data_IF_356231405601
#
_entry.id   IF_356231405601
#
_cell.length_a   1.000
_cell.length_b   1.000
_cell.length_c   1.000
_cell.angle_alpha   90.00
_cell.angle_beta   90.00
_cell.angle_gamma   90.00
#
_symmetry.space_group_name_H-M   'P 1'
#
loop_
_entity.id
_entity.type
_entity.pdbx_description
1 polymer ?
#
# COMPACT_ATOMS: atom_id res chain seq x y z
N UNK A 1 23.37 -7.46 5.91
CA UNK A 1 22.98 -7.10 7.39
C UNK A 1 21.08 -6.86 6.61
N UNK A 2 20.20 -7.48 6.47
CA UNK A 2 19.16 -6.91 5.53
C UNK A 2 18.40 -5.54 6.43
N UNK A 3 18.88 -4.16 6.12
CA UNK A 3 18.19 -3.33 7.37
C UNK A 3 16.25 -3.11 7.00
N UNK A 4 16.04 -3.32 7.53
CA UNK A 4 14.54 -3.42 8.14
C UNK A 4 14.16 -2.73 8.90
N UNK A 5 12.62 -1.30 8.03
CA UNK A 5 12.53 -0.51 8.68
C UNK A 5 10.55 -0.67 9.22
N UNK A 6 10.13 -0.42 10.18
CA UNK A 6 8.68 -0.81 10.52
C UNK A 6 7.62 0.58 9.63
N UNK A 7 7.21 0.05 8.43
CA UNK A 7 6.51 0.97 8.41
C UNK A 7 4.72 0.88 8.63
N UNK A 8 4.12 1.77 8.67
CA UNK A 8 2.54 1.88 9.21
C UNK A 8 1.89 2.17 7.79
N UNK A 9 0.70 1.73 7.58
CA UNK A 9 -0.22 2.06 6.53
C UNK A 9 -1.46 1.65 7.39
N UNK A 10 -2.55 2.80 6.86
CA UNK A 10 -3.88 2.92 7.38
C UNK A 10 -4.60 2.09 6.02
N UNK A 11 -5.62 1.30 6.66
CA UNK A 11 -7.18 0.98 5.87
C UNK A 11 -7.27 1.83 5.41
N UNK A 12 -8.50 2.05 3.92
CA UNK A 12 -8.73 3.01 3.76
C UNK A 12 -10.33 3.34 3.91
N UNK A 13 -10.50 1.81 4.13
CA UNK A 13 -12.21 1.50 4.79
C UNK A 13 -12.43 2.33 5.92
N UNK A 14 -11.59 1.25 6.83
CA UNK A 14 -11.99 2.00 8.40
C UNK A 14 -11.08 2.52 9.48
N UNK A 15 -9.80 2.80 9.07
CA UNK A 15 -8.80 4.17 9.58
C UNK A 15 -8.28 2.78 10.29
N UNK A 16 -8.24 1.46 10.46
CA UNK A 16 -7.12 0.67 11.19
C UNK A 16 -5.45 0.69 10.66
N UNK A 17 -4.81 0.59 11.63
CA UNK A 17 -3.60 0.57 10.98
C UNK A 17 -2.87 -0.67 10.86
N UNK A 18 -2.05 -0.85 9.94
CA UNK A 18 -1.34 -2.30 9.86
C UNK A 18 0.08 -1.57 9.73
N UNK A 19 1.56 -2.81 10.82
CA UNK A 19 2.62 -2.37 10.70
C UNK A 19 3.07 -3.56 9.78
N UNK A 20 4.08 -3.17 9.18
CA UNK A 20 4.81 -3.96 8.08
C UNK A 20 6.58 -3.76 8.56
N UNK A 21 7.10 -4.97 8.70
CA UNK A 21 8.49 -4.50 8.52
C UNK A 21 9.15 -4.83 7.02
N UNK A 22 9.93 -4.13 6.44
CA UNK A 22 10.27 -4.04 4.86
C UNK A 22 12.00 -3.51 5.29
N UNK A 23 12.05 -3.50 4.02
CA UNK A 23 13.93 -2.74 3.22
C UNK A 23 13.30 -1.39 2.87
N UNK A 24 14.23 -0.10 3.23
CA UNK A 24 13.88 0.94 3.56
C UNK A 24 14.61 1.56 1.64
N UNK A 25 14.74 0.71 1.07
CA UNK A 25 14.91 0.97 -0.43
C UNK A 25 13.47 1.25 -1.07
N UNK A 26 12.16 0.25 -0.52
CA UNK A 26 10.94 0.01 -1.28
C UNK A 26 10.18 1.73 -1.18
N UNK A 27 10.03 2.10 -2.03
CA UNK A 27 9.38 3.79 -1.84
C UNK A 27 7.94 2.87 -1.79
N UNK A 28 7.50 3.95 -1.33
CA UNK A 28 5.48 3.79 -1.37
C UNK A 28 5.13 4.68 -2.29
N UNK A 29 4.60 3.98 -2.97
CA UNK A 29 3.54 5.04 -4.12
C UNK A 29 2.08 5.28 -3.33
N UNK A 30 0.99 4.47 -3.13
CA UNK A 30 -0.06 4.70 -2.49
C UNK A 30 -0.57 3.47 -1.78
N UNK A 31 -1.89 3.83 -1.09
CA UNK A 31 -2.79 2.87 -0.41
C UNK A 31 -4.25 3.20 -1.34
N UNK A 32 -4.37 1.43 -1.95
CA UNK A 32 -5.77 1.74 -2.72
C UNK A 32 -6.46 0.80 -2.39
N UNK A 33 -7.95 1.36 -2.40
CA UNK A 33 -9.11 0.29 -2.23
C UNK A 33 -9.17 -1.17 -3.28
N UNK A 34 -8.47 -1.25 -4.44
CA UNK A 34 -8.38 -2.16 -5.56
C UNK A 34 -7.40 -2.36 -5.99
N UNK A 35 -6.91 -3.53 -6.46
CA UNK A 35 -5.72 -3.86 -7.45
C UNK A 35 -5.40 -2.73 -8.57
N UNK A 36 -4.40 -2.96 -8.72
CA UNK A 36 -4.04 -2.12 -10.21
C UNK A 36 -3.85 -3.28 -11.23
N UNK A 37 -3.97 -2.89 -12.52
CA UNK A 37 -4.30 -3.76 -13.33
C UNK A 37 -2.65 -3.75 -13.98
N UNK A 38 -2.11 -4.82 -14.10
CA UNK A 38 -0.81 -5.43 -14.30
C UNK A 38 -0.01 -4.73 -13.04
N UNK A 39 -0.03 -4.87 -12.12
CA UNK A 39 0.83 -5.25 -10.95
C UNK A 39 0.83 -6.63 -10.27
N UNK A 40 1.97 -7.27 -9.72
CA UNK A 40 2.05 -8.09 -9.15
C UNK A 40 1.98 -7.88 -7.35
N UNK A 41 1.37 -9.01 -6.57
CA UNK A 41 1.01 -8.22 -5.27
C UNK A 41 1.36 -9.69 -4.07
N UNK A 42 2.40 -9.29 -3.37
CA UNK A 42 2.44 -10.68 -2.46
C UNK A 42 1.39 -10.30 -1.43
N UNK A 43 1.55 -10.92 -0.80
CA UNK A 43 0.78 -11.10 1.20
C UNK A 43 2.11 -10.92 1.84
N UNK A 44 2.06 -10.23 3.30
CA UNK A 44 2.90 -9.51 4.30
C UNK A 44 3.90 -10.73 4.39
N UNK A 45 3.56 -12.31 4.52
CA UNK A 45 4.22 -13.53 5.12
C UNK A 45 5.29 -13.65 3.53
N UNK A 46 4.77 -13.16 2.23
CA UNK A 46 5.66 -13.29 1.63
C UNK A 46 6.79 -12.18 1.18
N UNK A 47 7.47 -13.04 -0.21
CA UNK A 47 8.92 -11.67 -0.49
C UNK A 47 8.01 -10.54 -0.91
N UNK A 48 7.84 -9.92 -0.16
CA UNK A 48 7.27 -8.45 -0.81
C UNK A 48 8.31 -7.59 -1.90
N UNK A 49 9.55 -7.70 -1.92
CA UNK A 49 10.57 -6.90 -2.03
C UNK A 49 10.70 -7.47 -3.88
N UNK A 50 10.33 -8.71 -4.17
CA UNK A 50 9.66 -9.56 -5.44
C UNK A 50 9.21 -8.87 -6.15
N UNK A 51 7.68 -8.38 -5.50
CA UNK A 51 6.30 -7.64 -6.12
C UNK A 51 5.81 -6.48 -6.41
N UNK A 52 5.01 -5.83 -7.18
CA UNK A 52 4.88 -4.51 -7.05
C UNK A 52 4.56 -4.06 -6.03
N UNK A 53 3.73 -4.74 -5.36
CA UNK A 53 2.80 -3.93 -3.74
C UNK A 53 2.42 -5.22 -2.83
N UNK A 54 1.23 -5.05 -2.15
CA UNK A 54 1.52 -5.67 -1.11
C UNK A 54 -0.20 -5.53 -0.81
N UNK A 55 -0.83 -7.22 -1.36
CA UNK A 55 -2.20 -7.21 -0.67
C UNK A 55 -2.51 -7.69 1.12
N UNK A 56 -3.41 -6.64 1.61
CA UNK A 56 -3.50 -6.77 2.93
C UNK A 56 -5.03 -7.45 3.16
N UNK A 57 -5.64 -7.76 3.31
CA UNK A 57 -6.77 -7.78 4.54
C UNK A 57 -6.57 -7.48 5.74
N UNK A 58 -7.44 -6.20 6.02
CA UNK A 58 -7.59 -5.61 7.29
C UNK A 58 -8.29 -6.56 8.69
N UNK A 59 -7.62 -6.66 9.21
CA UNK A 59 -8.10 -7.74 10.51
C UNK A 59 -8.42 -9.09 10.45
N UNK A 60 -7.49 -9.90 9.25
CA UNK A 60 -6.70 -10.76 9.29
C UNK A 60 -5.28 -10.80 10.29
N UNK A 61 -4.37 -10.03 10.19
CA UNK A 61 -3.29 -9.78 11.15
C UNK A 61 -3.66 -8.78 12.74
N UNK A 62 -2.57 -9.07 13.09
CA UNK A 62 -2.98 -7.84 14.39
C UNK A 62 -3.26 -6.43 13.76
N UNK A 63 -4.36 -5.34 13.82
CA UNK A 63 -4.13 -3.96 13.45
C UNK A 63 -4.25 -3.16 14.57
N UNK A 64 -4.14 -2.04 14.76
CA UNK A 64 -4.03 -0.71 15.70
C UNK A 64 -4.90 0.16 15.01
N UNK A 65 -5.56 1.19 16.03
CA UNK A 65 -6.20 2.87 15.72
C UNK A 65 -4.99 3.05 15.87
N UNK A 66 -5.37 4.67 15.47
CA UNK A 66 -4.25 5.58 15.48
C UNK A 66 -3.85 5.86 16.93
N UNK A 67 -3.85 5.60 17.88
CA UNK A 67 -3.94 5.45 19.11
C UNK A 67 -3.25 4.28 19.21
N UNK A 68 -3.10 3.39 18.52
CA UNK A 68 -2.04 2.20 19.02
C UNK A 68 -2.97 1.06 19.95
N UNK A 69 -4.19 0.96 19.90
CA UNK A 69 -4.85 0.21 20.57
C UNK A 69 -5.59 -0.85 19.56
N UNK A 70 -5.78 -2.30 20.03
CA UNK A 70 -5.33 -3.21 19.26
C UNK A 70 -6.86 -3.43 18.79
N UNK A 71 -7.31 -3.60 17.54
CA UNK A 71 -8.63 -3.89 16.88
C UNK A 71 -9.32 -4.51 15.85
N UNK A 72 -10.47 -5.29 15.67
CA UNK A 72 -10.58 -6.24 15.59
C UNK A 72 -10.31 -6.20 13.40
N UNK A 73 -10.14 -4.77 13.20
CA UNK A 73 -10.43 -4.45 11.72
C UNK A 73 -11.69 -4.99 11.11
N UNK A 74 -11.76 -4.27 9.42
CA UNK A 74 -13.07 -4.51 8.65
C UNK A 74 -13.24 -5.58 8.03
N UNK A 75 -12.30 -6.59 7.90
CA UNK A 75 -12.00 -8.01 7.05
C UNK A 75 -12.42 -7.39 5.43
N UNK A 76 -11.99 -6.12 4.94
CA UNK A 76 -11.61 -6.18 3.73
C UNK A 76 -10.19 -5.48 2.77
N UNK A 77 -10.61 -5.94 1.94
CA UNK A 77 -8.75 -6.17 1.27
C UNK A 77 -8.78 -4.64 0.72
N UNK A 78 -7.43 -4.27 1.03
CA UNK A 78 -6.33 -3.66 0.39
C UNK A 78 -5.07 -3.39 0.05
N UNK A 79 -4.73 -2.64 -0.89
CA UNK A 79 -3.63 -3.14 -1.53
C UNK A 79 -2.88 -1.71 -1.35
N UNK A 80 -1.20 -1.83 -1.05
CA UNK A 80 -0.21 -1.02 -1.14
C UNK A 80 0.46 -1.18 -2.23
N UNK A 81 1.01 -0.24 -3.11
CA UNK A 81 1.56 -0.18 -4.22
C UNK A 81 2.55 0.68 -4.04
N UNK A 82 4.15 0.19 -4.40
CA UNK A 82 5.46 0.80 -4.26
C UNK A 82 5.50 1.41 -5.88
N UNK A 83 6.86 2.21 -5.42
CA UNK A 83 6.89 2.94 -6.52
C UNK A 83 8.06 2.13 -8.10
N UNK A 84 7.17 1.45 -8.98
CA UNK A 84 7.89 0.93 -10.12
C UNK A 84 9.06 2.13 -10.14
N UNK A 85 10.13 1.38 -10.64
CA UNK A 85 11.57 2.11 -11.01
C UNK A 85 11.51 1.07 -12.42
N UNK A 86 11.66 1.89 -13.43
CA UNK A 86 11.97 1.43 -14.58
C UNK A 86 13.09 2.09 -15.03
N UNK A 87 14.52 1.52 -15.32
CA UNK A 87 15.84 2.30 -15.85
C UNK A 87 15.70 3.77 -15.56
N UNK A 88 15.05 4.08 -14.17
CA UNK A 88 15.29 5.54 -13.78
C UNK A 88 14.29 6.26 -13.48
N UNK A 89 13.34 5.55 -14.56
CA UNK A 89 12.10 6.40 -14.60
C UNK A 89 11.07 5.92 -13.44
N UNK A 90 10.39 6.43 -12.61
CA UNK A 90 8.89 6.25 -12.23
C UNK A 90 8.09 5.99 -13.18
N UNK A 91 7.37 4.06 -13.12
CA UNK A 91 6.66 4.56 -13.89
C UNK A 91 4.87 4.49 -13.08
N UNK A 92 4.19 5.06 -13.78
CA UNK A 92 2.74 5.03 -13.38
C UNK A 92 1.93 4.45 -13.99
N UNK A 93 1.11 3.72 -12.72
CA UNK A 93 -0.37 2.81 -13.76
C UNK A 93 -0.41 2.91 -14.78
N UNK A 94 -0.72 1.67 -15.42
CA UNK A 94 -1.27 1.97 -17.21
C UNK A 94 -2.84 1.25 -16.77
N UNK A 95 -3.57 1.51 -17.13
CA UNK A 95 -4.48 3.02 -16.97
C UNK A 95 -4.04 3.54 -16.00
N UNK A 96 -3.82 5.06 -15.91
CA UNK A 96 -3.63 5.45 -14.68
C UNK A 96 -4.91 5.69 -13.83
N UNK A 97 -4.96 5.40 -12.42
CA UNK A 97 -5.97 5.10 -11.47
C UNK A 97 -6.93 6.31 -11.16
N UNK A 98 -6.04 7.35 -11.41
CA UNK A 98 -6.53 8.80 -10.78
C UNK A 98 -6.72 9.43 -12.15
N UNK A 99 -7.26 9.60 -12.62
CA UNK A 99 -7.52 10.83 -13.86
C UNK A 99 -7.45 12.16 -13.65
N UNK A 100 -6.53 12.46 -13.98
CA UNK A 100 -5.79 13.21 -13.34
C UNK A 100 -6.45 14.92 -12.72
N UNK A 101 -6.35 15.79 -11.79
CA UNK A 101 -6.72 16.30 -10.61
C UNK A 101 -7.52 17.36 -12.06
N UNK A 102 -9.01 17.18 -12.25
CA UNK A 102 -9.49 18.64 -12.76
C UNK A 102 -9.30 19.72 -11.85
N UNK A 103 -8.83 20.43 -12.12
CA UNK A 103 -9.02 21.72 -11.91
C UNK A 103 -10.10 22.44 -12.36
N UNK A 104 -11.07 22.40 -12.39
CA UNK A 104 -11.94 23.13 -12.93
C UNK A 104 -12.28 24.28 -12.28
N UNK A 105 -11.39 25.07 -12.20
CA UNK A 105 -11.72 26.75 -11.38
C UNK A 105 -12.53 27.59 -12.20
N UNK A 106 -13.83 27.48 -11.59
CA UNK A 106 -15.03 28.10 -12.34
C UNK A 106 -14.86 29.65 -11.64
N UNK A 107 -14.67 31.05 -12.25
CA UNK A 107 -14.26 32.47 -11.33
C UNK A 107 -15.55 32.35 -10.86
#
# INVERSE_FOLDING_TARGET
>A
MTDTVTVRYTCPHCGAVVSLERRPDLADRSVTMAPQPGWEYATPDEDVESADGIAFRCGDDSVTDLEGNEIDGCGRPFYLNFVRFERGVELEPNPPTYGGPRFDFRP
#
